data_IF_874764625030
#
_entry.id   IF_874764625030
#
_cell.length_a   1.000
_cell.length_b   1.000
_cell.length_c   1.000
_cell.angle_alpha   90.00
_cell.angle_beta   90.00
_cell.angle_gamma   90.00
#
_symmetry.space_group_name_H-M   'P 1'
#
loop_
_entity.id
_entity.type
_entity.pdbx_description
1 polymer ?
#
# COMPACT_ATOMS: atom_id res chain seq x y z
N UNK A 1 12.10 10.34 11.11
CA UNK A 1 11.29 11.96 10.78
C UNK A 1 10.51 12.57 11.81
N UNK A 2 9.95 13.41 11.78
CA UNK A 2 9.22 14.17 12.60
C UNK A 2 7.55 13.29 12.27
N UNK A 3 6.96 13.10 13.35
CA UNK A 3 5.89 12.69 12.92
C UNK A 3 5.49 10.82 13.16
N UNK A 4 6.93 10.26 13.36
CA UNK A 4 6.41 8.75 13.09
C UNK A 4 7.37 8.65 14.77
N UNK A 5 6.72 7.64 15.27
CA UNK A 5 6.66 6.98 16.89
C UNK A 5 7.22 5.50 16.56
N UNK A 6 8.06 4.77 17.01
CA UNK A 6 8.08 3.58 16.92
C UNK A 6 8.01 3.19 18.47
N UNK A 7 7.72 2.34 19.05
CA UNK A 7 7.80 1.85 20.35
C UNK A 7 8.76 0.48 20.67
N UNK A 8 8.12 -0.71 19.74
CA UNK A 8 8.49 -1.72 19.61
C UNK A 8 8.44 -2.36 18.39
N UNK A 9 9.40 -3.02 18.12
CA UNK A 9 10.12 -3.66 16.54
C UNK A 9 9.89 -5.35 16.40
N UNK A 10 9.01 -5.63 15.81
CA UNK A 10 8.19 -7.34 15.47
C UNK A 10 9.04 -7.90 14.50
N UNK A 11 9.79 -8.88 14.77
CA UNK A 11 10.31 -9.13 12.89
C UNK A 11 9.45 -10.51 13.19
N UNK A 12 9.74 -10.86 11.41
CA UNK A 12 9.37 -12.61 11.00
C UNK A 12 7.64 -12.82 10.93
N UNK A 13 6.61 -11.03 10.60
CA UNK A 13 5.60 -11.18 10.47
C UNK A 13 4.99 -11.65 9.13
N UNK A 14 4.47 -13.04 9.03
CA UNK A 14 3.71 -13.28 8.13
C UNK A 14 2.29 -12.93 7.47
N UNK A 15 1.66 -12.04 8.66
CA UNK A 15 0.53 -11.35 8.07
C UNK A 15 -0.27 -10.45 8.98
N UNK A 16 -0.87 -9.32 8.62
CA UNK A 16 -1.45 -8.01 9.32
C UNK A 16 -3.10 -8.33 9.47
N UNK A 17 -3.65 -7.66 10.19
CA UNK A 17 -5.26 -7.35 10.15
C UNK A 17 -5.07 -5.76 9.59
N UNK A 18 -5.81 -5.49 8.31
CA UNK A 18 -6.28 -4.07 8.13
C UNK A 18 -7.97 -3.77 9.00
N UNK A 19 -7.46 -3.22 9.83
CA UNK A 19 -8.71 -2.90 10.55
C UNK A 19 -9.71 -1.67 9.88
N UNK A 20 -9.63 -0.98 8.89
CA UNK A 20 -9.80 -0.04 8.23
C UNK A 20 -9.26 -0.30 7.00
N UNK A 21 -9.68 0.25 5.69
CA UNK A 21 -9.51 0.32 4.33
C UNK A 21 -9.74 1.80 4.08
N UNK A 22 -8.74 2.61 3.28
CA UNK A 22 -8.60 3.57 2.82
C UNK A 22 -9.44 3.87 1.98
N UNK A 23 -10.88 4.62 2.16
CA UNK A 23 -12.43 4.66 1.26
C UNK A 23 -12.08 4.93 -0.18
N UNK A 24 -12.63 4.95 -1.13
CA UNK A 24 -12.38 5.39 -2.28
C UNK A 24 -12.44 6.94 -2.25
N UNK A 25 -12.12 7.67 -3.40
CA UNK A 25 -12.17 9.12 -3.68
C UNK A 25 -12.07 9.29 -5.23
N UNK A 26 -13.13 10.73 -5.61
CA UNK A 26 -12.95 10.95 -6.09
C UNK A 26 -12.50 12.44 -6.75
N UNK A 27 -12.48 13.62 -7.92
CA UNK A 27 -12.64 14.69 -8.16
C UNK A 27 -13.20 15.49 -7.08
N UNK A 28 -14.30 15.31 -6.81
CA UNK A 28 -15.37 15.78 -5.44
C UNK A 28 -14.51 15.35 -4.14
N UNK A 29 -13.41 14.40 -3.86
CA UNK A 29 -13.31 14.30 -2.25
C UNK A 29 -11.62 15.34 -2.78
N UNK A 30 -11.23 14.99 -3.58
CA UNK A 30 -9.73 15.48 -3.63
C UNK A 30 -9.92 17.23 -3.59
N UNK A 31 -10.57 17.36 -4.33
CA UNK A 31 -11.55 18.97 -4.27
C UNK A 31 -11.57 19.67 -3.03
N UNK A 32 -12.91 19.14 -1.84
CA UNK A 32 -12.96 19.18 -0.83
C UNK A 32 -12.04 19.62 0.46
N UNK A 33 -12.35 20.54 1.18
CA UNK A 33 -11.60 21.29 2.05
C UNK A 33 -11.14 20.56 2.96
N UNK A 34 -12.43 19.77 3.66
CA UNK A 34 -12.90 19.04 4.42
C UNK A 34 -12.84 17.53 4.30
N UNK A 35 -12.27 17.11 3.34
CA UNK A 35 -12.19 15.90 3.45
C UNK A 35 -10.88 14.97 4.34
N UNK A 36 -11.77 13.64 4.78
CA UNK A 36 -11.13 13.25 5.79
C UNK A 36 -9.84 12.83 5.42
N UNK A 37 -9.75 11.78 4.62
CA UNK A 37 -8.45 11.67 4.36
C UNK A 37 -7.40 12.07 3.31
N UNK A 38 -7.94 13.54 3.44
CA UNK A 38 -6.81 14.57 2.70
C UNK A 38 -4.90 14.53 3.16
N UNK A 39 -4.82 14.23 4.21
CA UNK A 39 -3.56 13.94 4.67
C UNK A 39 -2.98 12.60 3.95
N UNK A 40 -3.74 11.80 3.44
CA UNK A 40 -3.21 10.61 2.65
C UNK A 40 -4.01 10.59 1.27
N UNK A 41 -3.96 11.44 0.61
CA UNK A 41 -4.60 11.65 -0.89
C UNK A 41 -3.88 10.92 -1.65
N UNK A 42 -2.97 10.47 -1.74
CA UNK A 42 -1.99 9.67 -2.81
C UNK A 42 -2.10 8.43 -2.29
N UNK A 43 -2.71 7.41 -1.50
CA UNK A 43 -2.74 6.41 -1.15
C UNK A 43 -3.33 5.79 -1.65
N UNK A 44 -3.21 4.72 -2.20
CA UNK A 44 -3.49 3.52 -2.59
C UNK A 44 -4.98 3.28 -1.65
N UNK A 45 -6.28 3.16 -2.19
CA UNK A 45 -7.88 2.84 -1.39
C UNK A 45 -8.39 1.42 -1.98
N UNK A 46 -8.82 0.88 -1.17
CA UNK A 46 -9.47 -0.36 -1.37
C UNK A 46 -8.75 -1.39 -1.19
N UNK A 47 -9.07 -2.38 -2.51
CA UNK A 47 -8.04 -2.91 -2.88
C UNK A 47 -6.63 -2.94 -3.02
N UNK A 48 -6.32 -1.81 -3.98
CA UNK A 48 -5.12 -1.42 -4.01
C UNK A 48 -4.46 -0.91 -2.73
N UNK A 49 -5.35 -0.80 -1.59
CA UNK A 49 -4.40 -0.06 -0.28
C UNK A 49 -4.01 -1.79 0.04
N UNK A 50 -5.16 -2.95 0.27
CA UNK A 50 -4.39 -4.31 0.53
C UNK A 50 -3.66 -4.71 -0.09
N UNK A 51 -3.39 -4.42 -1.67
CA UNK A 51 -2.37 -4.63 -2.38
C UNK A 51 -0.86 -4.32 -1.68
N UNK A 52 -0.60 -2.91 -1.36
CA UNK A 52 0.42 -2.09 -0.91
C UNK A 52 0.87 -3.41 0.04
N UNK A 53 0.26 -4.05 0.46
CA UNK A 53 0.91 -4.72 1.98
C UNK A 53 0.68 -6.40 1.53
N UNK A 54 0.77 -6.94 0.18
CA UNK A 54 1.01 -8.20 -0.17
C UNK A 54 2.42 -8.09 -1.12
N UNK A 55 2.43 -6.77 -1.95
CA UNK A 55 3.54 -6.42 -2.32
C UNK A 55 4.61 -6.22 -1.75
N UNK A 56 6.10 -6.50 -2.59
CA UNK A 56 7.49 -6.16 -2.25
C UNK A 56 8.01 -4.97 -2.36
N UNK A 57 8.59 -4.49 -1.73
CA UNK A 57 9.36 -3.02 -2.19
C UNK A 57 10.74 -3.03 -3.19
N UNK A 58 10.93 -2.29 -4.17
CA UNK A 58 12.09 -1.94 -4.68
C UNK A 58 12.17 -0.77 -4.94
N UNK A 59 13.24 -0.60 -5.09
CA UNK A 59 14.41 0.96 -5.70
C UNK A 59 15.01 0.60 -6.84
N UNK A 60 14.58 1.94 -7.38
CA UNK A 60 15.61 1.75 -8.80
C UNK A 60 16.01 3.10 -9.01
N UNK A 61 17.20 3.25 -9.57
CA UNK A 61 18.06 4.43 -9.91
C UNK A 61 17.66 4.56 -11.40
N UNK A 62 17.77 5.88 -12.09
CA UNK A 62 17.80 6.57 -13.53
C UNK A 62 18.89 4.91 -14.09
N UNK A 63 17.63 4.52 -15.12
CA UNK A 63 18.18 3.21 -16.00
C UNK A 63 17.74 1.83 -15.58
N UNK A 64 17.20 2.08 -14.45
CA UNK A 64 16.79 0.89 -13.97
C UNK A 64 17.65 -0.82 -13.11
N UNK A 65 18.94 0.34 -12.33
CA UNK A 65 20.03 -0.25 -11.65
C UNK A 65 18.97 -0.52 -10.55
N UNK A 66 19.17 -1.40 -9.39
CA UNK A 66 18.53 -1.32 -8.34
C UNK A 66 19.62 -0.45 -6.99
N UNK A 67 18.33 0.40 -6.70
CA UNK A 67 19.61 0.93 -5.52
C UNK A 67 18.92 0.78 -3.98
N UNK A 68 20.05 0.92 -2.82
CA UNK A 68 19.34 0.27 -1.75
C UNK A 68 18.27 1.21 -1.21
N UNK A 69 17.48 0.53 -0.22
CA UNK A 69 16.15 1.33 0.50
C UNK A 69 16.86 1.50 1.92
N UNK A 70 16.80 2.58 2.27
CA UNK A 70 16.90 3.02 3.37
C UNK A 70 15.30 3.49 4.21
N UNK A 71 15.26 4.14 5.24
CA UNK A 71 14.20 4.71 6.14
C UNK A 71 14.27 5.98 5.22
N UNK A 72 14.73 7.25 4.65
CA UNK A 72 14.92 8.03 3.82
C UNK A 72 14.78 8.11 2.63
N UNK A 73 15.01 6.66 2.21
CA UNK A 73 15.08 6.41 0.35
C UNK A 73 14.33 5.08 0.33
N UNK A 74 12.78 5.35 0.21
CA UNK A 74 11.81 4.13 0.41
C UNK A 74 12.40 4.11 -1.52
N UNK A 75 11.38 2.87 -1.84
CA UNK A 75 10.88 2.38 -3.03
C UNK A 75 9.44 1.89 -3.04
N UNK A 76 9.22 1.69 -4.87
CA UNK A 76 8.03 1.41 -4.60
C UNK A 76 7.70 0.18 -4.68
N UNK A 77 6.00 0.36 -3.99
CA UNK A 77 5.64 -1.37 -3.83
C UNK A 77 5.20 -2.08 -5.11
N UNK A 78 5.67 -2.90 -5.61
CA UNK A 78 5.23 -4.11 -6.85
C UNK A 78 4.94 -5.52 -6.39
N UNK A 79 3.59 -5.67 -7.25
CA UNK A 79 3.49 -7.54 -7.00
C UNK A 79 3.75 -8.07 -8.60
N UNK A 80 4.75 -7.61 -9.60
CA UNK A 80 5.29 -8.21 -10.48
C UNK A 80 6.43 -9.41 -10.37
N UNK A 81 6.09 -10.41 -10.32
CA UNK A 81 7.41 -11.34 -10.70
C UNK A 81 8.39 -10.99 -11.26
N UNK A 82 9.07 -9.83 -11.42
CA UNK A 82 10.54 -9.42 -12.08
C UNK A 82 11.55 -9.95 -11.25
N UNK A 83 12.32 -10.76 -11.84
CA UNK A 83 13.59 -12.07 -11.12
C UNK A 83 14.45 -10.47 -10.45
N UNK A 84 14.61 -10.25 -9.32
CA UNK A 84 15.22 -9.64 -8.77
C UNK A 84 15.92 -10.14 -7.13
N UNK A 85 16.22 -9.29 -5.97
CA UNK A 85 16.51 -9.98 -5.02
C UNK A 85 15.23 -8.97 -4.46
N UNK A 86 14.03 -10.07 -3.99
CA UNK A 86 12.86 -9.96 -3.45
C UNK A 86 13.17 -9.17 -1.45
N UNK A 87 14.56 -8.46 -1.19
CA UNK A 87 15.20 -8.46 0.27
C UNK A 87 14.01 -7.30 0.64
N UNK A 88 12.79 -7.01 0.76
CA UNK A 88 11.98 -6.33 0.99
C UNK A 88 10.55 -6.79 0.70
N UNK A 89 10.53 -8.08 1.27
CA UNK A 89 8.75 -8.82 0.70
C UNK A 89 7.68 -8.02 1.32
N UNK A 90 6.66 -8.73 1.11
CA UNK A 90 4.76 -8.41 1.27
C UNK A 90 4.89 -8.92 2.83
N UNK A 91 3.69 -8.97 3.28
CA UNK A 91 3.00 -10.25 4.35
C UNK A 91 2.46 -10.98 3.42
N UNK A 92 2.69 -12.33 3.90
CA UNK A 92 2.07 -13.50 3.18
C UNK A 92 0.23 -13.17 2.67
N UNK A 93 0.14 -12.69 3.73
CA UNK A 93 -1.40 -12.77 3.76
C UNK A 93 -2.09 -10.95 4.77
N UNK A 94 -3.00 -10.76 4.37
CA UNK A 94 -3.92 -9.59 5.15
C UNK A 94 -5.25 -10.13 5.10
N UNK A 95 -5.31 -9.63 6.40
CA UNK A 95 -6.72 -9.95 6.81
C UNK A 95 -7.67 -8.73 7.19
N UNK A 96 -8.62 -8.15 6.13
CA UNK A 96 -9.62 -7.28 6.37
C UNK A 96 -10.96 -7.51 6.91
N UNK A 97 -11.44 -6.65 7.84
CA UNK A 97 -12.35 -6.20 8.69
C UNK A 97 -13.78 -5.89 7.30
N UNK A 98 -14.71 -6.42 6.55
CA UNK A 98 -15.84 -5.73 5.92
C UNK A 98 -16.33 -4.75 6.59
N UNK A 99 -16.19 -3.56 5.87
CA UNK A 99 -17.27 -2.86 6.67
C UNK A 99 -18.44 -2.69 6.09
N UNK A 100 -19.00 -3.54 4.85
CA UNK A 100 -20.44 -4.16 4.50
C UNK A 100 -20.95 -5.10 4.94
N UNK A 101 -20.46 -6.50 5.43
CA UNK A 101 -21.02 -7.24 6.23
C UNK A 101 -20.75 -7.78 7.62
N UNK A 102 -19.16 -6.35 8.02
CA UNK A 102 -18.82 -7.01 9.02
C UNK A 102 -17.67 -8.78 9.20
N UNK A 103 -17.76 -9.56 8.13
CA UNK A 103 -16.83 -10.08 8.52
C UNK A 103 -15.43 -10.14 7.68
N UNK A 104 -14.65 -10.94 7.91
CA UNK A 104 -13.33 -11.08 7.91
C UNK A 104 -13.09 -11.60 6.94
N UNK A 105 -12.23 -11.54 5.68
CA UNK A 105 -11.58 -11.94 4.71
C UNK A 105 -9.87 -11.41 4.26
N UNK A 106 -9.57 -12.99 4.60
CA UNK A 106 -8.04 -13.02 4.47
C UNK A 106 -7.28 -12.90 2.81
N UNK A 107 -6.68 -12.11 2.39
CA UNK A 107 -6.44 -11.45 1.31
C UNK A 107 -4.88 -11.97 1.55
N UNK A 108 -4.58 -12.81 0.00
CA UNK A 108 -3.63 -12.95 -0.68
C UNK A 108 -2.92 -12.90 -1.86
N UNK A 109 -1.85 -12.51 -2.38
CA UNK A 109 -1.26 -12.73 -3.75
C UNK A 109 -1.13 -13.98 -4.76
N UNK A 110 -1.54 -13.45 -5.55
CA UNK A 110 -1.15 -15.52 -6.50
C UNK A 110 -0.85 -14.46 -8.10
N UNK A 111 -0.34 -15.54 -8.75
CA UNK A 111 -0.03 -15.21 -9.89
C UNK A 111 -0.75 -15.99 -10.87
N UNK A 112 -1.59 -15.64 -11.80
CA UNK A 112 -2.68 -16.48 -12.27
C UNK A 112 -2.58 -16.87 -14.23
N UNK A 113 -3.12 -17.23 -14.68
CA UNK A 113 -3.21 -17.62 -15.92
C UNK A 113 -4.46 -16.45 -16.13
N UNK A 114 -4.57 -15.25 -16.64
CA UNK A 114 -5.68 -14.49 -17.14
C UNK A 114 -5.96 -14.30 -18.57
N UNK A 115 -5.12 -15.26 -19.66
CA UNK A 115 -5.99 -15.23 -20.72
C UNK A 115 -4.41 -15.65 -21.59
N UNK A 116 -4.57 -15.76 -23.03
CA UNK A 116 -3.47 -16.56 -23.83
C UNK A 116 -3.39 -15.20 -24.70
N UNK A 117 -1.99 -15.31 -24.87
CA UNK A 117 -1.30 -14.65 -26.06
C UNK A 117 -2.17 -14.85 -27.69
N UNK A 118 -2.59 -13.75 -28.11
CA UNK A 118 -2.94 -13.88 -29.76
C UNK A 118 -1.66 -14.44 -30.46
N UNK A 119 -2.29 -15.83 -31.11
CA UNK A 119 -1.35 -16.52 -31.93
C UNK A 119 -1.36 -16.06 -33.19
N UNK A 120 -2.00 -15.27 -34.18
CA UNK A 120 -1.97 -14.03 -35.05
C UNK A 120 -0.80 -13.21 -34.88
N UNK A 121 -0.87 -12.47 -33.74
CA UNK A 121 0.55 -11.59 -33.85
C UNK A 121 1.69 -12.19 -34.11
N UNK A 122 2.48 -11.60 -35.31
CA UNK A 122 3.46 -12.08 -36.11
C UNK A 122 4.58 -12.29 -34.83
N UNK A 123 5.10 -11.54 -33.90
CA UNK A 123 5.56 -12.17 -32.67
C UNK A 123 5.38 -13.06 -31.73
N UNK A 124 4.22 -13.83 -31.61
CA UNK A 124 4.08 -14.77 -31.07
C UNK A 124 4.45 -15.87 -32.14
N UNK A 125 4.09 -15.32 -33.04
CA UNK A 125 4.25 -16.74 -34.74
C UNK A 125 5.82 -17.21 -34.78
N UNK A 126 6.71 -15.81 -34.42
CA UNK A 126 7.96 -16.02 -34.51
C UNK A 126 8.62 -16.91 -33.06
N UNK A 127 7.69 -16.71 -32.23
CA UNK A 127 8.13 -17.19 -30.93
C UNK A 127 7.88 -18.86 -30.51
N UNK A 128 6.83 -19.13 -31.68
CA UNK A 128 6.40 -20.53 -31.91
C UNK A 128 7.52 -21.07 -32.67
N UNK A 129 7.97 -20.46 -33.98
CA UNK A 129 8.65 -21.12 -34.81
C UNK A 129 9.95 -21.39 -34.05
N UNK A 130 10.10 -20.64 -33.35
CA UNK A 130 11.97 -21.01 -32.45
C UNK A 130 11.54 -22.21 -31.58
N UNK A 131 10.65 -21.98 -31.06
CA UNK A 131 9.71 -23.17 -29.66
C UNK A 131 8.54 -23.34 -29.84
N UNK A 132 8.39 -24.62 -30.48
CA UNK A 132 6.90 -25.30 -30.36
C UNK A 132 6.36 -25.34 -29.29
N UNK A 133 7.06 -25.50 -27.62
CA UNK A 133 6.46 -25.50 -26.03
C UNK A 133 6.14 -23.60 -25.95
N UNK A 134 6.31 -22.50 -26.69
CA UNK A 134 6.26 -21.45 -26.43
C UNK A 134 4.93 -21.25 -25.43
N UNK A 135 5.32 -20.62 -23.92
CA UNK A 135 4.08 -20.55 -23.39
C UNK A 135 3.22 -19.67 -23.56
N UNK A 136 2.28 -19.70 -24.20
CA UNK A 136 1.14 -18.73 -24.40
C UNK A 136 0.00 -17.86 -23.47
N UNK A 137 0.71 -18.09 -22.02
CA UNK A 137 -0.45 -17.48 -21.21
C UNK A 137 0.03 -16.44 -21.07
N UNK A 138 -0.64 -15.51 -20.48
CA UNK A 138 -1.01 -14.61 -20.37
C UNK A 138 -1.05 -14.57 -18.47
N UNK A 139 0.06 -14.62 -17.49
CA UNK A 139 -0.21 -14.55 -16.51
C UNK A 139 -0.23 -12.74 -15.65
N UNK A 140 -1.16 -12.70 -14.77
CA UNK A 140 -1.31 -11.52 -13.87
C UNK A 140 -1.52 -11.95 -12.69
N UNK A 141 -0.44 -10.88 -11.66
CA UNK A 141 -0.60 -11.20 -10.37
C UNK A 141 -2.65 -10.53 -10.05
N UNK A 142 -2.82 -11.53 -9.20
CA UNK A 142 -4.50 -11.11 -8.56
C UNK A 142 -4.67 -11.24 -7.07
N UNK A 143 -5.63 -10.79 -6.58
CA UNK A 143 -5.78 -10.79 -5.01
C UNK A 143 -6.76 -11.71 -5.21
N UNK A 144 -6.20 -12.92 -4.32
CA UNK A 144 -7.60 -13.70 -4.08
C UNK A 144 -8.27 -13.46 -2.33
N UNK A 145 -9.10 -13.95 -2.69
CA UNK A 145 -9.99 -13.72 -0.78
C UNK A 145 -10.49 -14.93 -0.31
N UNK A 146 -10.57 -15.08 0.52
CA UNK A 146 -11.24 -15.94 1.28
C UNK A 146 -11.80 -15.71 2.72
N UNK A 147 -12.72 -16.51 3.13
CA UNK A 147 -13.19 -16.00 4.68
C UNK A 147 -11.87 -16.13 5.43
N UNK A 148 -11.54 -15.22 6.24
CA UNK A 148 -10.43 -15.57 7.41
C UNK A 148 -10.27 -16.40 7.94
N UNK A 149 -9.48 -17.17 8.10
CA UNK A 149 -8.82 -18.77 8.62
C UNK A 149 -8.82 -18.02 10.19
N UNK A 150 -9.49 -18.83 11.46
CA UNK A 150 -8.49 -19.13 12.99
C UNK A 150 -7.31 -19.58 13.04
N UNK A 151 -6.19 -19.07 13.42
CA UNK A 151 -6.41 -17.98 14.54
C UNK A 151 -6.09 -16.60 13.86
N UNK A 152 -6.96 -16.09 13.71
CA UNK A 152 -6.54 -13.93 13.37
C UNK A 152 -4.89 -13.92 13.31
N UNK A 153 -4.70 -13.01 12.53
CA UNK A 153 -3.34 -12.41 12.74
C UNK A 153 -2.93 -11.36 14.03
N UNK A 154 -1.86 -11.80 14.72
CA UNK A 154 -1.99 -11.00 15.92
C UNK A 154 -1.64 -9.31 15.90
N UNK A 155 -1.23 -8.77 14.36
CA UNK A 155 -0.94 -7.39 14.64
C UNK A 155 -2.27 -6.80 13.61
N UNK A 156 -1.98 -5.42 13.88
CA UNK A 156 -3.45 -4.78 13.62
C UNK A 156 -2.86 -3.32 12.90
N UNK A 157 -3.47 -2.97 12.10
CA UNK A 157 -2.92 -1.60 11.16
C UNK A 157 -4.62 -1.10 11.51
N UNK A 158 -4.16 0.38 11.46
CA UNK A 158 -5.35 1.15 11.91
C UNK A 158 -4.91 2.43 11.58
N UNK A 159 -6.23 3.26 11.24
CA UNK A 159 -6.02 5.06 11.14
C UNK A 159 -7.03 5.45 11.32
N UNK A 160 -7.14 6.92 11.99
CA UNK A 160 -7.81 7.37 12.06
C UNK A 160 -7.51 9.13 11.39
N UNK A 161 -8.40 9.68 10.83
CA UNK A 161 -8.31 10.62 9.81
C UNK A 161 -9.25 11.79 10.86
N UNK A 162 -8.59 12.89 10.80
CA UNK A 162 -9.26 14.15 11.58
C UNK A 162 -9.35 15.08 10.89
N UNK A 163 -10.65 15.77 11.16
CA UNK A 163 -11.30 17.36 10.31
C UNK A 163 -11.15 18.34 11.68
N UNK A 164 -10.76 18.85 12.15
CA UNK A 164 -10.39 19.89 12.92
C UNK A 164 -10.49 21.09 11.94
N UNK A 165 -11.54 21.92 12.34
CA UNK A 165 -12.07 23.19 12.02
C UNK A 165 -11.28 24.48 11.85
N UNK A 166 -9.83 24.35 12.74
CA UNK A 166 -9.19 25.48 12.73
C UNK A 166 -7.81 25.20 12.07
N UNK A 167 -7.67 23.77 11.65
CA UNK A 167 -7.02 23.45 10.86
C UNK A 167 -6.93 23.39 9.55
N UNK A 168 -8.56 23.15 9.35
CA UNK A 168 -8.93 23.24 7.69
C UNK A 168 -8.97 24.37 7.55
N UNK A 169 -9.35 25.47 8.20
CA UNK A 169 -9.51 26.72 8.18
C UNK A 169 -7.54 27.62 7.58
N UNK A 170 -6.72 26.63 8.22
CA UNK A 170 -4.96 27.17 7.71
C UNK A 170 -5.19 26.53 6.25
N UNK A 171 -5.66 25.52 5.93
CA UNK A 171 -5.10 24.56 4.86
C UNK A 171 -4.62 23.08 5.28
N UNK A 172 -5.14 23.16 6.21
CA UNK A 172 -4.18 21.95 7.34
C UNK A 172 -4.93 20.24 7.06
N UNK A 173 -4.24 19.47 7.22
CA UNK A 173 -5.25 18.22 7.15
C UNK A 173 -3.91 17.17 8.19
N UNK A 174 -4.53 16.60 8.69
CA UNK A 174 -4.08 15.49 9.70
C UNK A 174 -4.58 14.11 9.41
N UNK A 175 -3.86 13.28 9.88
CA UNK A 175 -4.08 11.58 10.15
C UNK A 175 -3.02 10.92 11.00
N UNK A 176 -3.95 10.59 11.57
CA UNK A 176 -2.92 9.08 12.36
C UNK A 176 -2.94 8.04 12.04
N UNK A 177 -1.95 6.98 11.49
CA UNK A 177 -1.62 5.67 11.42
C UNK A 177 -0.93 5.09 12.41
N UNK A 178 -2.11 4.09 13.25
CA UNK A 178 -1.32 2.88 14.17
C UNK A 178 -0.83 1.23 14.15
N UNK A 179 -0.22 0.92 14.78
CA UNK A 179 -0.09 0.07 14.99
C UNK A 179 0.08 -0.69 15.57
N UNK A 180 -0.70 -2.02 15.88
CA UNK A 180 -1.45 -2.52 17.34
C UNK A 180 -1.29 -3.88 17.76
N UNK A 181 -0.78 -4.46 18.58
CA UNK A 181 -0.91 -5.85 19.15
C UNK A 181 -2.20 -6.09 20.05
N UNK A 182 -3.24 -6.93 18.71
CA UNK A 182 -4.50 -6.98 19.02
C UNK A 182 -4.71 -7.99 20.32
N UNK A 183 -3.56 -8.60 21.05
CA UNK A 183 -3.37 -9.57 21.94
C UNK A 183 -3.26 -8.73 23.48
N UNK A 184 -2.87 -7.65 23.22
CA UNK A 184 -2.30 -6.84 24.29
C UNK A 184 -2.94 -5.55 24.42
N UNK A 185 -3.49 -5.32 23.68
CA UNK A 185 -3.59 -4.00 23.24
C UNK A 185 -2.59 -2.72 23.14
N UNK A 186 -1.35 -3.50 22.93
CA UNK A 186 -0.13 -2.25 23.00
C UNK A 186 0.02 -1.72 22.01
N UNK A 187 -0.25 -0.67 21.83
CA UNK A 187 0.54 0.32 20.31
C UNK A 187 1.83 0.28 20.49
N UNK A 188 2.04 -0.31 19.19
CA UNK A 188 3.34 -0.66 18.69
C UNK A 188 4.23 0.27 18.05
N UNK A 189 3.81 1.03 17.39
CA UNK A 189 4.00 2.74 16.73
C UNK A 189 3.03 3.60 16.52
N UNK A 190 3.10 4.55 16.02
CA UNK A 190 2.26 5.75 15.88
C UNK A 190 2.75 6.64 14.41
N UNK A 191 2.15 7.15 13.39
CA UNK A 191 2.24 7.90 12.75
C UNK A 191 1.60 8.71 12.49
N UNK A 192 1.68 10.17 13.02
CA UNK A 192 0.93 11.06 12.56
C UNK A 192 1.70 11.79 11.40
N UNK A 193 0.74 11.91 10.42
CA UNK A 193 1.05 13.08 9.04
C UNK A 193 0.01 13.87 8.77
N UNK A 194 0.96 15.27 8.38
CA UNK A 194 0.38 16.13 8.13
C UNK A 194 0.57 16.60 6.62
N UNK A 195 -1.02 17.07 5.92
CA UNK A 195 -0.90 17.83 4.66
C UNK A 195 -1.23 19.51 4.51
N UNK A 196 -0.42 19.77 3.93
CA UNK A 196 -0.59 21.33 3.66
C UNK A 196 -1.17 21.33 2.27
N UNK A 197 -2.28 22.19 2.06
CA UNK A 197 -2.16 22.52 0.14
C UNK A 197 -3.47 24.53 0.09
N UNK A 198 -3.19 24.69 -0.34
CA UNK A 198 -4.38 25.96 -0.24
C UNK A 198 -5.57 25.10 -1.51
N UNK A 199 -6.46 26.12 -1.37
CA UNK A 199 -7.73 25.91 -1.83
C UNK A 199 -7.88 25.29 -3.24
N UNK A 200 -9.00 24.67 -3.49
CA UNK A 200 -9.13 23.99 -4.81
C UNK A 200 -9.33 25.33 -5.70
N UNK A 201 -9.04 25.51 -6.96
CA UNK A 201 -8.78 26.25 -7.92
C UNK A 201 -8.72 25.71 -9.76
N UNK A 202 -9.59 27.13 -10.42
CA UNK A 202 -9.28 26.33 -11.87
C UNK A 202 -7.97 25.59 -12.14
N UNK A 203 -6.60 26.22 -11.96
CA UNK A 203 -5.38 25.60 -11.99
C UNK A 203 -5.21 24.35 -11.03
N UNK A 204 -5.46 24.65 -9.69
CA UNK A 204 -5.15 22.99 -8.93
C UNK A 204 -6.90 22.69 -8.34
N UNK A 205 -7.39 21.66 -9.42
CA UNK A 205 -8.87 21.32 -8.61
C UNK A 205 -8.57 20.49 -7.62
N UNK A 206 -8.02 19.74 -7.54
CA UNK A 206 -7.50 18.54 -6.66
C UNK A 206 -5.93 19.00 -5.40
N UNK A 207 -6.21 19.97 -5.09
CA UNK A 207 -5.50 20.50 -4.13
C UNK A 207 -4.69 19.10 -3.15
N UNK A 208 -5.44 18.45 -2.42
CA UNK A 208 -4.88 17.50 -1.84
C UNK A 208 -4.06 16.28 -2.51
N UNK A 209 -4.16 16.33 -3.62
CA UNK A 209 -2.95 15.59 -4.68
C UNK A 209 -1.69 16.40 -4.19
N UNK A 210 -1.56 17.70 -4.43
CA UNK A 210 -0.76 18.62 -4.63
C UNK A 210 -0.06 18.67 -3.53
N UNK A 211 -0.66 18.95 -2.66
CA UNK A 211 -0.85 19.45 -0.69
C UNK A 211 1.25 18.60 -0.60
N UNK A 212 1.61 19.79 -0.01
CA UNK A 212 2.82 19.20 1.11
C UNK A 212 2.60 18.38 2.24
N UNK A 213 3.57 17.47 2.74
CA UNK A 213 2.83 16.37 3.42
C UNK A 213 4.47 16.29 4.23
N UNK A 214 4.14 15.74 5.40
CA UNK A 214 4.75 15.64 6.18
C UNK A 214 4.23 13.94 7.64
N UNK A 215 5.09 12.75 7.65
CA UNK A 215 6.13 12.80 6.85
C UNK A 215 6.09 12.68 5.59
N UNK A 216 7.34 12.55 4.46
CA UNK A 216 6.90 12.22 3.25
C UNK A 216 7.72 11.61 2.89
N UNK A 217 7.70 10.81 1.54
CA UNK A 217 8.78 9.79 0.89
C UNK A 217 8.52 10.43 -0.69
N UNK A 218 10.34 10.85 -1.03
CA UNK A 218 10.06 11.20 -2.55
C UNK A 218 9.48 10.49 -3.58
N UNK A 219 9.57 8.39 -3.29
CA UNK A 219 9.18 7.65 -3.77
C UNK A 219 8.10 6.86 -3.19
N UNK A 220 6.74 6.15 -3.86
CA UNK A 220 5.58 5.50 -3.32
C UNK A 220 4.88 6.22 -2.45
N UNK A 221 4.52 7.32 -2.70
CA UNK A 221 3.33 8.15 -1.99
C UNK A 221 2.26 7.94 -1.50
N UNK A 222 2.31 6.39 -2.02
CA UNK A 222 0.77 5.87 -2.43
C UNK A 222 0.62 4.75 -1.41
N UNK A 223 1.44 4.35 -0.88
CA UNK A 223 2.62 3.28 0.08
C UNK A 223 2.47 3.72 1.59
N UNK A 224 2.44 4.84 1.90
CA UNK A 224 3.03 5.60 2.95
C UNK A 224 3.03 4.82 3.98
N UNK A 225 1.60 4.38 4.26
CA UNK A 225 0.90 3.30 5.64
C UNK A 225 1.60 2.12 6.11
N UNK A 226 1.77 1.61 4.71
CA UNK A 226 2.38 0.47 4.51
C UNK A 226 4.13 0.40 5.07
N UNK A 227 4.48 1.56 4.09
CA UNK A 227 5.93 1.46 4.88
C UNK A 227 6.02 2.56 5.88
N UNK A 228 5.13 3.05 6.85
CA UNK A 228 5.54 2.77 8.12
C UNK A 228 5.42 1.52 9.18
N UNK A 229 4.53 1.41 8.87
CA UNK A 229 4.15 -0.30 9.09
C UNK A 229 5.38 -1.51 9.08
N UNK A 230 6.22 -1.47 8.37
CA UNK A 230 7.21 -2.31 7.65
C UNK A 230 8.73 -1.44 8.49
N UNK A 231 7.98 -0.69 9.25
CA UNK A 231 9.45 -0.09 10.04
C UNK A 231 8.84 -0.64 11.75
N UNK A 232 7.54 -1.07 12.04
CA UNK A 232 7.29 -1.81 13.24
C UNK A 232 7.25 -2.87 12.86
N UNK A 233 6.76 -3.92 11.91
CA UNK A 233 6.48 -5.01 11.73
C UNK A 233 7.10 -5.86 10.43
N UNK A 234 8.17 -6.44 10.85
CA UNK A 234 9.24 -7.20 9.39
C UNK A 234 8.33 -8.04 8.68
N UNK A 235 8.09 -7.59 7.68
CA UNK A 235 8.07 -9.07 6.95
C UNK A 235 8.60 -10.15 6.78
N UNK A 236 8.50 -11.40 7.31
CA UNK A 236 9.40 -13.04 6.85
C UNK A 236 9.34 -12.77 5.88
N UNK A 237 11.23 -13.39 5.59
CA UNK A 237 11.56 -13.52 4.62
C UNK A 237 11.83 -14.80 3.80
N UNK A 238 11.03 -15.34 2.63
CA UNK A 238 11.43 -16.48 2.42
C UNK A 238 12.94 -17.20 2.42
N UNK A 239 13.23 -17.90 3.01
CA UNK A 239 14.55 -18.69 3.22
C UNK A 239 14.80 -19.56 2.20
#
# INVERSE_FOLDING_TARGET
MVGEKIYKVVPDVEGVVLLKLRPQASSREWADPNWPGAAFARENMGDGYIKTFLGYEAAFAFGGVPRPITKEYRGSINTSDKLGPKKYPGYRYVDVIDAQDGQHYRYSGSVKVVGRKDTTAKGVQMALARDPNYDLNIYSWTLDRIPAPDPAPRYGVTFEDHVIPEERALGVASSTVRVIDLETGEVLGEMLRYAWSTPANSANPSPWLTAHRCPDHAVGTDAATRKFVDQVLIPRKEH
#
